data_IF_097705486272
#
_entry.id   IF_097705486272
#
_cell.length_a   1.000
_cell.length_b   1.000
_cell.length_c   1.000
_cell.angle_alpha   90.00
_cell.angle_beta   90.00
_cell.angle_gamma   90.00
#
_symmetry.space_group_name_H-M   'P 1'
#
loop_
_entity.id
_entity.type
_entity.pdbx_description
1 polymer ?
#
# COMPACT_ATOMS: atom_id res chain seq x y z
N UNK A 1 -23.40 -83.91 12.01
CA UNK A 1 -24.47 -83.74 11.71
C UNK A 1 -25.33 -82.57 11.15
N UNK A 2 -25.48 -82.35 9.32
CA UNK A 2 -25.41 -82.94 8.59
C UNK A 2 -25.13 -81.72 7.46
N UNK A 3 -24.04 -82.46 6.34
CA UNK A 3 -23.85 -81.93 4.86
C UNK A 3 -24.68 -80.97 3.84
N UNK A 4 -24.05 -80.28 3.32
CA UNK A 4 -24.50 -79.87 2.22
C UNK A 4 -25.40 -79.78 1.05
N UNK A 5 -26.17 -79.58 0.57
CA UNK A 5 -26.54 -79.65 -1.17
C UNK A 5 -26.87 -78.02 -1.87
N UNK A 6 -26.15 -77.79 -3.06
CA UNK A 6 -26.66 -76.88 -3.83
C UNK A 6 -27.68 -77.34 -4.78
N UNK A 7 -28.54 -76.51 -5.65
CA UNK A 7 -28.23 -75.69 -7.07
C UNK A 7 -29.67 -75.67 -7.47
N UNK A 8 -30.05 -74.89 -8.69
CA UNK A 8 -30.42 -74.92 -9.79
C UNK A 8 -32.23 -75.18 -10.23
N UNK A 9 -32.86 -74.00 -10.10
CA UNK A 9 -33.48 -73.44 -11.33
C UNK A 9 -34.28 -72.12 -12.01
N UNK A 10 -33.69 -71.80 -13.00
CA UNK A 10 -34.19 -70.44 -13.50
C UNK A 10 -35.39 -70.95 -13.96
N UNK A 11 -36.07 -69.66 -14.36
CA UNK A 11 -37.49 -69.78 -15.38
C UNK A 11 -37.71 -68.34 -15.68
N UNK A 12 -37.63 -67.81 -16.62
CA UNK A 12 -38.81 -66.93 -17.53
C UNK A 12 -38.76 -65.41 -17.08
N UNK A 13 -38.34 -64.43 -17.96
CA UNK A 13 -38.99 -63.21 -17.42
C UNK A 13 -40.42 -62.99 -18.10
N UNK A 14 -41.33 -62.22 -17.94
CA UNK A 14 -42.40 -61.57 -18.30
C UNK A 14 -41.99 -59.68 -18.52
N UNK A 15 -41.78 -59.22 -19.57
CA UNK A 15 -41.95 -57.54 -19.91
C UNK A 15 -43.07 -57.98 -19.75
N UNK A 16 -44.02 -56.82 -19.05
CA UNK A 16 -45.12 -56.18 -19.28
C UNK A 16 -45.02 -54.60 -19.17
N UNK A 17 -45.21 -54.19 -21.10
CA UNK A 17 -44.90 -52.81 -21.26
C UNK A 17 -45.53 -52.16 -21.00
N UNK A 18 -46.24 -51.23 -19.96
CA UNK A 18 -47.31 -50.31 -20.30
C UNK A 18 -46.50 -48.66 -20.51
N UNK A 19 -46.69 -49.30 -21.98
CA UNK A 19 -46.60 -47.99 -22.82
C UNK A 19 -47.54 -46.88 -22.54
N UNK A 20 -47.18 -45.82 -21.34
CA UNK A 20 -48.48 -44.32 -21.26
C UNK A 20 -47.25 -43.52 -22.33
N UNK A 21 -48.79 -43.32 -23.20
CA UNK A 21 -48.11 -42.92 -24.28
C UNK A 21 -47.71 -41.26 -23.80
N UNK A 22 -46.67 -40.84 -23.65
CA UNK A 22 -46.11 -39.70 -23.56
C UNK A 22 -45.89 -38.88 -24.68
N UNK A 23 -46.85 -39.34 -25.85
CA UNK A 23 -46.82 -38.32 -27.34
C UNK A 23 -47.20 -37.07 -27.54
N UNK A 24 -47.13 -36.13 -26.14
CA UNK A 24 -47.68 -34.98 -26.90
C UNK A 24 -47.05 -34.45 -25.06
N UNK A 25 -45.47 -34.19 -24.80
CA UNK A 25 -44.84 -33.74 -24.00
C UNK A 25 -43.82 -32.95 -24.72
N UNK A 26 -43.84 -33.11 -26.30
CA UNK A 26 -42.84 -32.40 -26.95
C UNK A 26 -43.22 -30.65 -27.73
N UNK A 27 -43.97 -30.51 -26.42
CA UNK A 27 -43.95 -28.97 -26.75
C UNK A 27 -42.33 -28.45 -26.79
N UNK A 28 -41.23 -29.29 -27.74
CA UNK A 28 -40.37 -27.96 -27.97
C UNK A 28 -40.05 -27.38 -28.28
N UNK A 29 -39.63 -25.90 -27.71
CA UNK A 29 -39.03 -24.66 -28.39
C UNK A 29 -38.07 -24.78 -28.75
N UNK A 30 -37.78 -24.79 -30.18
CA UNK A 30 -36.65 -25.17 -30.75
C UNK A 30 -35.97 -23.91 -30.18
N UNK A 31 -34.92 -23.98 -29.19
CA UNK A 31 -33.93 -22.58 -28.62
C UNK A 31 -33.64 -23.46 -27.16
N UNK A 32 -34.71 -24.84 -26.61
CA UNK A 32 -33.76 -24.98 -25.42
C UNK A 32 -32.28 -25.53 -24.85
N UNK A 33 -32.02 -26.17 -26.49
CA UNK A 33 -30.65 -26.29 -26.12
C UNK A 33 -29.95 -25.65 -25.92
N UNK A 34 -29.99 -24.61 -27.09
CA UNK A 34 -28.61 -23.51 -27.32
C UNK A 34 -28.99 -22.17 -25.63
N UNK A 35 -30.50 -22.90 -25.14
CA UNK A 35 -30.81 -21.41 -23.74
C UNK A 35 -29.60 -22.52 -22.90
N UNK A 36 -29.57 -23.68 -22.60
CA UNK A 36 -28.91 -23.90 -21.50
C UNK A 36 -27.05 -23.99 -21.82
N UNK A 37 -26.64 -24.21 -22.94
CA UNK A 37 -25.58 -23.72 -23.61
C UNK A 37 -24.92 -22.61 -23.51
N UNK A 38 -25.96 -21.16 -23.77
CA UNK A 38 -26.04 -19.69 -23.65
C UNK A 38 -25.41 -19.34 -21.63
N UNK A 39 -26.41 -20.74 -20.64
CA UNK A 39 -26.43 -20.56 -19.33
C UNK A 39 -24.95 -21.38 -18.70
N UNK A 40 -24.64 -22.42 -19.43
CA UNK A 40 -23.06 -23.08 -19.44
C UNK A 40 -22.35 -22.03 -19.22
N UNK A 41 -21.92 -21.66 -20.72
CA UNK A 41 -21.32 -20.70 -21.26
C UNK A 41 -20.82 -19.41 -20.39
N UNK A 42 -21.94 -18.49 -20.16
CA UNK A 42 -22.20 -17.39 -19.46
C UNK A 42 -21.34 -18.12 -17.96
N UNK A 43 -22.00 -19.05 -17.14
CA UNK A 43 -21.60 -18.95 -15.81
C UNK A 43 -19.42 -19.72 -15.67
N UNK A 44 -19.62 -20.61 -16.92
CA UNK A 44 -17.93 -20.64 -17.01
C UNK A 44 -16.95 -19.11 -17.61
N UNK A 45 -17.56 -18.27 -18.32
CA UNK A 45 -16.95 -16.99 -18.60
C UNK A 45 -17.00 -15.87 -16.97
N UNK A 46 -18.51 -16.14 -16.17
CA UNK A 46 -17.88 -15.58 -15.18
C UNK A 46 -17.17 -15.90 -14.08
N UNK A 47 -17.04 -17.69 -13.82
CA UNK A 47 -16.13 -18.23 -13.26
C UNK A 47 -14.47 -17.67 -13.64
N UNK A 48 -14.71 -17.63 -14.80
CA UNK A 48 -13.00 -17.61 -15.45
C UNK A 48 -12.64 -16.46 -15.16
N UNK A 49 -13.33 -15.51 -15.21
CA UNK A 49 -13.43 -14.30 -14.57
C UNK A 49 -12.65 -13.85 -13.43
N UNK A 50 -13.33 -14.16 -12.86
CA UNK A 50 -13.30 -14.28 -11.33
C UNK A 50 -12.10 -14.82 -10.57
N UNK A 51 -11.61 -15.89 -11.01
CA UNK A 51 -10.76 -16.30 -10.99
C UNK A 51 -9.56 -15.61 -11.29
N UNK A 52 -9.14 -15.42 -12.55
CA UNK A 52 -8.19 -14.19 -12.83
C UNK A 52 -8.12 -13.30 -12.08
N UNK A 53 -8.81 -12.62 -11.80
CA UNK A 53 -9.14 -11.34 -10.78
C UNK A 53 -8.48 -11.84 -9.52
N UNK A 54 -8.70 -12.97 -9.24
CA UNK A 54 -8.24 -13.17 -7.83
C UNK A 54 -6.85 -13.46 -7.90
N UNK A 55 -6.54 -14.54 -9.10
CA UNK A 55 -4.97 -14.80 -8.89
C UNK A 55 -4.01 -13.06 -9.64
N UNK A 56 -4.78 -12.12 -10.32
CA UNK A 56 -4.02 -11.12 -10.74
C UNK A 56 -4.06 -10.48 -9.29
N UNK A 57 -4.84 -10.43 -8.52
CA UNK A 57 -4.35 -9.54 -7.07
C UNK A 57 -3.60 -10.38 -6.03
N UNK A 58 -3.17 -11.65 -6.18
CA UNK A 58 -2.58 -12.03 -4.74
C UNK A 58 -1.03 -11.83 -5.22
N UNK A 59 -0.51 -11.32 -6.26
CA UNK A 59 0.85 -10.98 -6.36
C UNK A 59 1.27 -10.02 -6.42
N UNK A 60 0.19 -8.75 -6.81
CA UNK A 60 -0.31 -7.62 -6.33
C UNK A 60 0.67 -7.12 -5.26
N UNK A 61 -0.33 -7.68 -4.23
CA UNK A 61 -0.72 -7.94 -2.44
C UNK A 61 1.15 -8.42 -2.46
N UNK A 62 1.27 -8.92 -2.78
CA UNK A 62 2.77 -9.81 -1.98
C UNK A 62 4.02 -8.39 -2.55
N UNK A 63 3.93 -8.42 -3.48
CA UNK A 63 5.00 -7.06 -3.93
C UNK A 63 4.64 -5.97 -3.01
N UNK A 64 3.79 -5.79 -3.28
CA UNK A 64 3.12 -4.67 -2.40
C UNK A 64 3.50 -4.33 -0.98
N UNK A 65 3.11 -5.12 -0.10
CA UNK A 65 4.00 -5.74 0.85
C UNK A 65 5.39 -6.09 1.37
N UNK A 66 6.07 -6.22 0.35
CA UNK A 66 8.06 -6.19 0.25
C UNK A 66 8.07 -5.02 0.30
N UNK A 67 7.79 -4.06 -0.80
CA UNK A 67 8.22 -2.96 -1.10
C UNK A 67 7.84 -1.53 0.38
N UNK A 68 6.30 -2.17 0.58
CA UNK A 68 6.37 -1.32 2.19
C UNK A 68 7.66 -1.68 3.13
N UNK A 69 7.60 -2.79 3.30
CA UNK A 69 8.67 -3.44 4.41
C UNK A 69 9.76 -2.62 3.91
N UNK A 70 10.61 -2.85 2.42
CA UNK A 70 12.05 -2.44 2.32
C UNK A 70 11.63 -0.82 2.77
N UNK A 71 10.37 0.06 2.61
CA UNK A 71 10.50 1.29 2.89
C UNK A 71 10.45 1.85 4.19
N UNK A 72 9.64 1.21 4.88
CA UNK A 72 9.41 1.05 6.15
C UNK A 72 10.96 0.85 7.01
N UNK A 73 11.75 -0.07 6.43
CA UNK A 73 13.11 -0.30 6.74
C UNK A 73 13.77 0.68 6.24
N UNK A 74 13.67 1.74 5.37
CA UNK A 74 14.51 2.86 5.08
C UNK A 74 14.27 3.79 5.87
N UNK A 75 12.90 3.91 6.22
CA UNK A 75 12.61 4.87 7.56
C UNK A 75 13.04 4.60 8.80
N UNK A 76 12.99 3.36 8.93
CA UNK A 76 13.64 3.13 10.31
C UNK A 76 15.32 3.41 10.58
N UNK A 77 16.13 3.07 9.43
CA UNK A 77 17.92 3.74 9.53
C UNK A 77 17.76 5.11 9.43
N UNK A 78 16.78 5.41 8.51
CA UNK A 78 17.14 7.36 8.68
C UNK A 78 16.77 7.61 9.85
N UNK A 79 15.59 6.92 10.85
CA UNK A 79 14.99 8.18 11.79
C UNK A 79 16.33 7.36 12.95
N UNK A 80 17.38 5.97 13.08
CA UNK A 80 18.44 5.86 13.57
C UNK A 80 19.66 7.06 13.49
N UNK A 81 20.02 7.23 11.97
CA UNK A 81 20.88 8.15 11.45
C UNK A 81 20.83 9.63 12.20
N UNK A 82 19.75 9.82 11.45
CA UNK A 82 18.44 11.26 12.09
C UNK A 82 18.56 11.77 13.66
N UNK A 83 18.61 10.98 14.83
CA UNK A 83 19.17 10.87 15.77
C UNK A 83 20.53 11.22 16.76
N UNK A 84 21.20 10.29 16.01
CA UNK A 84 22.91 10.31 16.05
C UNK A 84 22.90 11.90 15.58
N UNK A 85 22.73 11.94 14.14
CA UNK A 85 22.92 13.60 13.71
C UNK A 85 22.69 14.72 14.80
N UNK A 86 21.56 14.93 15.35
CA UNK A 86 21.04 15.63 16.09
C UNK A 86 21.81 15.31 17.53
N UNK A 87 21.98 13.99 17.67
CA UNK A 87 22.56 14.31 19.60
C UNK A 87 23.78 15.10 19.58
N UNK A 88 24.19 14.48 18.14
CA UNK A 88 25.84 15.05 18.10
C UNK A 88 26.01 16.91 17.52
N UNK A 89 24.89 17.27 17.17
CA UNK A 89 24.83 18.43 16.80
C UNK A 89 24.46 19.21 18.26
N UNK A 90 23.40 18.91 19.06
CA UNK A 90 23.44 19.11 20.62
C UNK A 90 24.62 18.99 21.38
N UNK A 91 25.25 17.81 21.27
CA UNK A 91 26.66 17.96 22.35
C UNK A 91 27.23 18.93 21.30
N UNK A 92 28.06 19.16 20.21
CA UNK A 92 28.81 20.14 19.76
C UNK A 92 28.42 21.17 20.05
N UNK A 93 27.41 21.99 20.27
CA UNK A 93 27.10 23.08 20.60
C UNK A 93 26.38 23.77 19.53
N UNK A 94 26.06 23.47 18.64
CA UNK A 94 25.19 23.80 16.60
C UNK A 94 24.28 24.05 17.19
N UNK A 95 23.53 23.03 17.91
CA UNK A 95 22.15 23.19 18.53
C UNK A 95 22.18 24.00 19.54
N UNK A 96 20.93 24.49 20.24
CA UNK A 96 20.78 24.77 21.53
C UNK A 96 19.07 24.19 21.98
N UNK A 97 18.17 24.42 20.99
CA UNK A 97 16.66 23.62 21.18
C UNK A 97 16.52 23.34 19.35
N UNK A 98 15.33 22.93 19.82
CA UNK A 98 15.01 22.56 18.18
C UNK A 98 13.74 23.36 17.82
N UNK A 99 13.87 24.71 18.27
CA UNK A 99 12.86 26.07 17.82
C UNK A 99 13.27 26.69 16.39
N UNK A 100 14.15 26.29 15.86
CA UNK A 100 14.87 27.39 14.74
C UNK A 100 14.89 25.87 13.48
N UNK A 101 14.42 24.70 13.84
CA UNK A 101 14.80 23.80 13.24
C UNK A 101 13.67 23.11 12.33
N UNK A 102 12.71 23.48 13.42
CA UNK A 102 10.99 22.78 12.71
C UNK A 102 10.75 23.60 11.04
N UNK A 103 10.06 22.21 10.14
CA UNK A 103 9.56 22.42 8.91
C UNK A 103 8.44 23.33 8.93
N UNK A 104 9.16 24.75 8.60
CA UNK A 104 7.33 25.34 8.50
C UNK A 104 7.34 26.22 7.47
N UNK A 105 5.83 26.38 7.19
CA UNK A 105 5.61 27.91 5.61
C UNK A 105 5.56 26.85 4.33
N UNK A 106 5.72 25.81 4.25
CA UNK A 106 5.81 25.30 2.77
C UNK A 106 3.97 25.22 1.94
N UNK A 107 3.50 25.02 3.09
CA UNK A 107 1.87 25.71 2.80
C UNK A 107 1.59 26.83 3.11
N UNK A 108 0.44 27.51 2.68
CA UNK A 108 -0.07 28.53 2.82
C UNK A 108 -0.76 28.97 4.37
N UNK A 109 -1.07 28.00 5.09
CA UNK A 109 -1.09 27.75 6.44
C UNK A 109 -0.20 26.63 7.33
N UNK A 110 1.41 26.73 6.70
CA UNK A 110 1.88 25.50 7.16
C UNK A 110 1.94 24.26 7.24
N UNK A 111 3.26 23.70 7.27
CA UNK A 111 2.79 22.01 6.71
C UNK A 111 2.80 21.30 8.23
N UNK A 112 3.17 21.48 9.19
CA UNK A 112 2.95 21.85 10.81
C UNK A 112 1.95 22.05 11.44
N UNK A 113 0.71 22.88 11.07
CA UNK A 113 -0.49 23.50 11.57
C UNK A 113 -1.32 22.16 10.68
N UNK A 114 -2.27 21.42 11.85
CA UNK A 114 -3.70 20.70 11.43
C UNK A 114 -4.82 21.61 11.81
N UNK A 115 -4.91 22.84 11.87
CA UNK A 115 -5.78 23.52 12.22
C UNK A 115 -5.91 24.83 11.67
N UNK A 116 -6.60 25.55 10.57
CA UNK A 116 -6.51 26.89 10.05
C UNK A 116 -7.15 27.55 11.91
N UNK A 117 -5.82 28.64 12.11
CA UNK A 117 -6.48 29.71 12.99
C UNK A 117 -7.15 28.64 14.40
N UNK A 118 -6.65 27.21 14.63
CA UNK A 118 -7.20 26.57 15.65
C UNK A 118 -8.60 26.53 15.83
N UNK A 119 -9.58 26.52 14.46
CA UNK A 119 -10.59 26.08 14.21
C UNK A 119 -10.56 24.67 14.05
N UNK A 120 -11.04 24.09 15.30
CA UNK A 120 -11.56 22.48 14.62
C UNK A 120 -12.28 21.91 13.60
N UNK A 121 -13.53 23.10 13.28
CA UNK A 121 -13.83 23.17 12.02
C UNK A 121 -13.45 23.19 10.81
N UNK A 122 -12.01 23.65 10.65
CA UNK A 122 -11.57 23.89 9.80
C UNK A 122 -10.38 23.17 9.76
N UNK A 123 -10.14 22.00 9.13
CA UNK A 123 -9.17 21.47 9.39
C UNK A 123 -7.92 22.00 8.15
N UNK A 124 -6.96 22.05 8.09
CA UNK A 124 -5.33 22.30 6.77
C UNK A 124 -5.33 21.18 6.08
N UNK A 125 -5.48 21.62 4.98
CA UNK A 125 -5.69 20.67 3.64
C UNK A 125 -4.25 20.58 3.36
N UNK A 126 -3.22 21.57 4.28
CA UNK A 126 -1.55 21.62 3.91
C UNK A 126 -1.09 20.42 5.08
N UNK A 127 -1.85 20.20 6.24
CA UNK A 127 -0.89 19.08 7.27
C UNK A 127 -0.42 18.12 6.85
N UNK A 128 0.71 17.77 7.18
CA UNK A 128 1.79 16.87 6.83
C UNK A 128 0.95 15.19 6.60
N UNK A 129 -0.08 15.48 7.81
CA UNK A 129 -0.85 13.84 8.24
C UNK A 129 -1.77 13.60 7.54
N UNK A 130 -2.25 14.74 6.31
CA UNK A 130 -3.03 14.97 4.84
C UNK A 130 -2.58 14.99 3.99
N UNK A 131 -1.62 15.01 4.09
CA UNK A 131 -1.10 14.87 2.74
C UNK A 131 -0.40 13.47 2.41
N UNK A 132 -0.21 13.08 1.44
CA UNK A 132 1.12 11.91 0.89
C UNK A 132 1.92 12.13 0.37
N UNK A 133 3.05 11.17 0.72
CA UNK A 133 4.48 11.35 0.74
C UNK A 133 4.59 11.87 -0.50
N UNK A 134 4.34 11.78 -1.61
CA UNK A 134 4.73 11.93 -3.11
C UNK A 134 4.15 13.75 -2.79
N UNK A 135 3.17 13.91 -1.86
CA UNK A 135 2.57 15.50 -2.21
C UNK A 135 3.70 16.50 -1.17
N UNK A 136 4.64 16.04 -0.20
CA UNK A 136 5.44 16.72 0.26
C UNK A 136 6.30 16.49 -0.14
N UNK A 137 6.89 15.85 -0.59
CA UNK A 137 7.94 15.87 -1.64
C UNK A 137 8.12 17.42 -3.10
N UNK A 138 6.46 17.15 -3.52
CA UNK A 138 6.53 18.03 -4.64
C UNK A 138 6.30 19.27 -4.18
N UNK A 139 6.25 19.54 -2.76
CA UNK A 139 6.31 20.78 -2.04
C UNK A 139 7.64 21.40 -1.39
N UNK A 140 8.69 20.38 -1.53
CA UNK A 140 9.67 19.88 -1.04
C UNK A 140 10.52 20.79 -2.00
N UNK A 141 10.74 19.88 -3.49
CA UNK A 141 11.51 20.17 -4.46
C UNK A 141 10.41 19.93 -5.44
N UNK A 142 10.22 20.90 -6.20
CA UNK A 142 8.97 21.14 -6.98
C UNK A 142 9.83 20.83 -8.81
N UNK A 143 11.06 21.18 -8.88
CA UNK A 143 11.84 20.91 -9.88
C UNK A 143 12.17 19.14 -10.00
N UNK A 144 12.11 18.28 -9.16
CA UNK A 144 12.22 17.03 -9.00
C UNK A 144 13.98 16.67 -9.37
N UNK A 145 14.94 18.17 -9.13
CA UNK A 145 16.13 17.98 -9.15
C UNK A 145 17.16 17.18 -8.28
N UNK A 146 16.28 16.66 -7.08
CA UNK A 146 16.95 16.21 -5.46
C UNK A 146 17.67 17.27 -4.54
N UNK A 147 17.35 18.40 -4.58
CA UNK A 147 17.31 19.54 -4.18
C UNK A 147 16.29 21.04 -3.41
N UNK A 148 16.07 20.58 -2.13
CA UNK A 148 15.16 21.43 -1.64
C UNK A 148 14.58 22.46 -2.68
N UNK A 149 13.62 23.31 -3.34
CA UNK A 149 13.84 24.63 -3.52
C UNK A 149 13.03 25.44 -2.55
N UNK A 150 12.25 24.96 -2.48
CA UNK A 150 11.03 25.99 -1.34
C UNK A 150 11.64 26.20 0.16
N UNK A 151 12.63 25.21 0.94
CA UNK A 151 12.70 24.89 2.00
C UNK A 151 14.51 25.49 2.45
N UNK A 152 14.56 26.49 3.28
CA UNK A 152 16.03 26.61 4.47
C UNK A 152 16.47 25.28 4.39
N UNK A 153 17.81 24.54 4.18
CA UNK A 153 18.78 23.80 4.35
C UNK A 153 18.45 23.27 5.50
N UNK A 154 18.71 24.31 6.27
CA UNK A 154 18.80 24.14 8.17
C UNK A 154 17.28 23.42 8.98
N UNK A 155 16.19 23.40 7.65
CA UNK A 155 15.04 22.76 8.16
C UNK A 155 14.67 21.48 7.84
N UNK A 156 15.49 20.81 6.92
CA UNK A 156 15.74 19.30 6.63
C UNK A 156 17.11 18.88 7.32
N UNK A 157 17.09 17.77 7.89
CA UNK A 157 17.74 16.88 8.85
C UNK A 157 18.30 16.05 7.36
N UNK A 158 17.64 15.40 6.38
CA UNK A 158 18.07 14.82 5.62
C UNK A 158 17.11 14.92 4.29
N UNK A 159 17.52 14.83 3.20
CA UNK A 159 16.45 14.71 1.86
C UNK A 159 17.02 13.96 0.88
N UNK A 160 15.98 12.70 0.43
CA UNK A 160 16.49 12.14 -0.50
C UNK A 160 17.62 11.13 -0.39
N UNK A 161 18.34 11.17 1.23
CA UNK A 161 19.90 10.63 1.09
C UNK A 161 19.69 8.94 1.20
N UNK A 162 20.92 8.43 0.26
CA UNK A 162 20.88 6.74 0.40
C UNK A 162 21.60 6.68 1.59
N UNK A 163 21.02 5.17 1.55
CA UNK A 163 21.86 4.99 3.53
C UNK A 163 21.71 3.11 3.05
N UNK A 164 21.46 2.79 2.41
CA UNK A 164 21.99 1.30 2.53
C UNK A 164 22.86 1.18 1.75
N UNK A 165 24.26 0.20 1.84
CA UNK A 165 25.07 -0.32 0.99
C UNK A 165 24.83 -1.16 0.24
N UNK A 166 24.41 -1.45 -1.22
CA UNK A 166 24.43 -2.26 -1.48
C UNK A 166 25.58 -3.72 -1.83
N UNK A 167 25.51 -5.12 -2.37
CA UNK A 167 26.59 -5.94 -2.27
C UNK A 167 28.05 -5.38 -2.76
N UNK A 168 28.25 -4.91 -3.55
CA UNK A 168 29.62 -4.33 -3.70
C UNK A 168 29.76 -2.67 -2.78
N UNK A 169 29.33 -2.48 -1.58
CA UNK A 169 29.95 -1.85 -0.62
C UNK A 169 29.23 -0.08 -1.13
N UNK A 170 28.78 -0.21 -2.64
CA UNK A 170 28.36 1.39 -2.78
C UNK A 170 27.02 1.78 -2.38
N UNK A 171 26.54 3.03 -1.95
CA UNK A 171 25.36 3.16 -1.96
C UNK A 171 23.96 3.15 -2.69
N UNK A 172 22.80 2.27 -2.13
CA UNK A 172 21.98 2.24 -3.18
C UNK A 172 21.18 2.89 -3.07
N UNK A 173 21.24 3.89 -4.34
CA UNK A 173 20.10 5.22 -4.68
C UNK A 173 18.83 4.23 -4.66
N UNK A 174 18.38 3.43 -4.56
CA UNK A 174 17.17 3.39 -4.72
C UNK A 174 16.13 3.11 -3.38
N UNK A 175 16.91 2.87 -2.19
CA UNK A 175 16.51 3.52 -0.57
C UNK A 175 16.92 4.82 -0.15
N UNK A 176 15.84 5.70 -0.47
CA UNK A 176 16.13 7.11 0.42
C UNK A 176 15.20 7.29 1.68
N UNK A 177 15.70 7.95 2.51
CA UNK A 177 15.31 8.39 3.21
C UNK A 177 15.14 10.21 3.27
N UNK A 178 13.86 10.57 3.70
CA UNK A 178 13.40 11.89 4.18
C UNK A 178 13.52 11.84 5.31
N UNK A 179 14.21 13.43 6.55
CA UNK A 179 13.90 13.47 7.54
C UNK A 179 13.88 14.90 8.02
N UNK A 180 12.72 15.32 8.87
CA UNK A 180 12.46 16.81 9.08
C UNK A 180 11.68 16.52 10.54
N UNK A 181 11.71 18.11 11.27
CA UNK A 181 11.22 18.32 12.33
C UNK A 181 10.13 18.65 12.17
N UNK A 182 8.92 18.52 13.31
CA UNK A 182 7.64 19.42 13.97
C UNK A 182 7.56 19.32 14.55
N UNK A 183 6.86 20.59 15.33
CA UNK A 183 6.53 21.40 16.53
C UNK A 183 4.98 20.52 16.44
N UNK A 184 5.50 20.00 17.69
CA UNK A 184 3.69 18.98 18.43
C UNK A 184 2.84 19.94 18.60
N UNK A 185 3.26 21.15 19.45
CA UNK A 185 2.48 21.86 19.67
C UNK A 185 1.86 23.13 18.87
N UNK A 186 2.45 23.05 17.46
CA UNK A 186 1.86 23.53 16.48
C UNK A 186 0.52 23.61 16.36
N UNK A 187 -0.56 24.90 16.36
CA UNK A 187 -1.52 24.63 16.05
C UNK A 187 -2.84 24.23 17.33
N UNK A 188 -2.28 23.99 17.98
CA UNK A 188 -2.51 23.65 19.45
C UNK A 188 -3.28 24.75 20.12
N UNK A 189 -2.73 25.71 20.23
CA UNK A 189 -2.76 26.91 20.34
C UNK A 189 -1.97 26.88 21.96
N UNK A 190 -1.35 26.61 22.36
CA UNK A 190 -0.28 26.14 23.33
C UNK A 190 0.98 26.98 22.66
N UNK A 191 1.88 27.32 23.91
CA UNK A 191 2.69 27.93 23.54
C UNK A 191 4.07 27.17 22.86
N UNK A 192 5.24 27.31 21.89
CA UNK A 192 5.84 26.25 21.68
C UNK A 192 6.88 25.62 22.51
N UNK A 193 7.09 24.55 23.14
CA UNK A 193 8.44 24.25 23.58
C UNK A 193 9.63 23.81 22.80
N UNK A 194 10.85 24.28 22.63
CA UNK A 194 11.51 23.61 21.70
C UNK A 194 12.31 22.45 22.05
N UNK A 195 12.14 22.03 23.55
CA UNK A 195 12.96 20.90 24.32
C UNK A 195 11.97 19.90 23.94
N UNK A 196 11.35 19.50 23.16
CA UNK A 196 10.39 18.38 22.96
C UNK A 196 10.09 18.86 21.13
N UNK A 197 9.84 17.44 20.50
CA UNK A 197 9.63 17.93 18.87
C UNK A 197 8.96 16.47 17.82
N UNK A 198 8.40 16.41 16.96
CA UNK A 198 8.15 15.04 15.89
C UNK A 198 8.93 14.86 14.88
N UNK A 199 9.77 14.05 15.13
CA UNK A 199 10.80 13.32 14.15
C UNK A 199 10.37 12.62 12.55
N UNK A 200 10.08 13.46 12.16
CA UNK A 200 9.25 12.61 10.71
C UNK A 200 10.14 12.17 10.01
N UNK A 201 10.12 11.16 9.48
CA UNK A 201 10.57 10.39 8.84
C UNK A 201 9.92 9.23 7.64
N UNK A 202 10.36 9.59 6.68
CA UNK A 202 9.55 8.77 5.50
C UNK A 202 10.98 8.32 4.47
N UNK A 203 10.53 6.74 4.76
CA UNK A 203 11.43 5.82 3.76
C UNK A 203 10.79 6.03 2.42
N UNK A 204 11.40 5.74 1.24
CA UNK A 204 10.97 5.69 -0.08
C UNK A 204 11.95 4.35 -0.64
N UNK A 205 11.58 3.57 -1.45
CA UNK A 205 11.52 2.61 -2.12
C UNK A 205 11.65 2.70 -3.94
N UNK A 206 12.44 3.08 -4.39
CA UNK A 206 12.22 3.31 -6.01
C UNK A 206 12.56 2.18 -6.68
N UNK A 207 11.51 1.30 -7.67
CA UNK A 207 12.40 0.18 -8.54
C UNK A 207 12.20 0.91 -9.82
N UNK A 208 12.67 0.57 -10.82
CA UNK A 208 12.82 0.78 -12.38
C UNK A 208 14.20 0.52 -12.62
N UNK A 209 14.51 0.85 -14.17
CA UNK A 209 15.87 1.10 -14.56
C UNK A 209 16.25 2.11 -14.95
N UNK A 210 15.83 3.20 -14.26
CA UNK A 210 16.02 4.86 -14.22
C UNK A 210 15.25 5.10 -13.12
N UNK A 211 15.94 5.46 -12.22
CA UNK A 211 15.80 6.18 -10.81
C UNK A 211 14.63 7.51 -10.90
N UNK A 212 13.79 7.30 -11.54
CA UNK A 212 12.85 8.64 -12.24
C UNK A 212 11.17 7.94 -11.80
N UNK A 213 11.63 6.89 -12.05
CA UNK A 213 10.31 6.06 -11.42
C UNK A 213 9.18 6.74 -9.99
N UNK A 214 8.01 6.96 -10.23
CA UNK A 214 7.11 7.13 -9.03
C UNK A 214 7.60 6.45 -7.63
N UNK A 215 7.36 7.34 -6.83
CA UNK A 215 7.05 6.54 -5.56
C UNK A 215 6.11 6.10 -5.45
N UNK A 216 5.34 4.37 -5.11
CA UNK A 216 4.67 3.81 -5.36
C UNK A 216 3.85 3.28 -4.10
#
# INVERSE_FOLDING_TARGET
MNQNKANKKGMVRKVQKNSFSFKNWLFRPAGSGMMVVILVLAFMLTVGVAVLTVTTSGPKISASMRYQEEAFNAAEAGFDAARIAIDNLITNGEWVDFGEHYLTGLTEHGIDIPFIGGNLATPNPGYFRRLTDEQIFNLIDTNHDGIPDAVPQDQLIFFEEPFFKNQSGTLDERYRCTVFLIDDEAGTGAATDPTDTLLICIGVVRSGRNVTDRIL
#
